data_IF_424161873294
#
_entry.id   IF_424161873294
#
_cell.length_a   1.000
_cell.length_b   1.000
_cell.length_c   1.000
_cell.angle_alpha   90.00
_cell.angle_beta   90.00
_cell.angle_gamma   90.00
#
_symmetry.space_group_name_H-M   'P 1'
#
loop_
_entity.id
_entity.type
_entity.pdbx_description
1 polymer ?
#
# COMPACT_ATOMS: atom_id res chain seq x y z
N UNK A 1 -18.69 -4.12 4.44
CA UNK A 1 -20.25 -4.89 3.26
C UNK A 1 -19.27 -5.32 1.88
N UNK A 2 -18.43 -3.98 1.18
CA UNK A 2 -18.23 -4.73 0.23
C UNK A 2 -17.15 -5.97 -0.26
N UNK A 3 -16.16 -6.37 1.06
CA UNK A 3 -15.23 -7.22 0.64
C UNK A 3 -16.23 -8.81 0.91
N UNK A 4 -17.09 -8.89 2.07
CA UNK A 4 -17.23 -9.90 2.11
C UNK A 4 -18.27 -10.82 1.20
N UNK A 5 -19.00 -9.62 0.20
CA UNK A 5 -19.55 -9.88 -0.72
C UNK A 5 -18.92 -10.15 -1.71
N UNK A 6 -17.58 -9.71 -2.13
CA UNK A 6 -16.81 -10.19 -3.18
C UNK A 6 -16.26 -11.74 -2.36
N UNK A 7 -16.06 -11.85 -1.37
CA UNK A 7 -15.68 -13.28 -1.02
C UNK A 7 -16.78 -14.28 -1.24
N UNK A 8 -17.93 -13.99 -0.98
CA UNK A 8 -18.90 -14.83 -1.83
C UNK A 8 -19.37 -15.16 -2.76
N UNK A 9 -19.09 -13.84 -3.59
CA UNK A 9 -18.87 -14.20 -4.91
C UNK A 9 -17.54 -15.36 -5.48
N UNK A 10 -16.98 -14.65 -4.79
CA UNK A 10 -15.86 -15.63 -5.67
C UNK A 10 -15.74 -17.44 -4.83
N UNK A 11 -16.20 -17.19 -3.39
CA UNK A 11 -16.69 -18.86 -2.91
C UNK A 11 -17.89 -19.52 -3.80
N UNK A 12 -18.46 -18.77 -4.43
CA UNK A 12 -19.41 -19.51 -5.44
C UNK A 12 -19.18 -20.03 -6.49
N UNK A 13 -18.18 -19.56 -6.68
CA UNK A 13 -17.43 -20.31 -7.95
C UNK A 13 -16.37 -22.04 -7.47
N UNK A 14 -16.40 -22.21 -6.50
CA UNK A 14 -15.38 -23.60 -6.02
C UNK A 14 -16.39 -24.03 -5.10
N UNK A 15 -17.27 -24.61 -5.29
CA UNK A 15 -17.55 -25.89 -4.26
C UNK A 15 -17.10 -26.53 -3.57
N UNK A 16 -15.91 -26.91 -3.97
CA UNK A 16 -14.62 -28.05 -3.08
C UNK A 16 -14.24 -27.02 -2.40
N UNK A 17 -13.80 -25.72 -2.79
CA UNK A 17 -13.08 -24.86 -1.69
C UNK A 17 -14.00 -24.10 -0.28
N UNK A 18 -15.40 -24.26 -0.89
CA UNK A 18 -16.65 -24.06 -0.10
C UNK A 18 -16.41 -24.90 1.51
N UNK A 19 -16.89 -26.51 0.94
CA UNK A 19 -16.38 -27.55 1.60
C UNK A 19 -15.71 -27.68 2.22
N UNK A 20 -14.13 -27.87 1.83
CA UNK A 20 -12.85 -27.56 2.86
C UNK A 20 -13.13 -26.87 3.61
N UNK A 21 -13.58 -25.31 3.50
CA UNK A 21 -13.57 -24.18 4.55
C UNK A 21 -14.72 -24.85 5.67
N UNK A 22 -15.80 -24.80 5.32
CA UNK A 22 -16.97 -25.78 5.90
C UNK A 22 -16.42 -26.64 6.72
N UNK A 23 -15.72 -27.62 6.70
CA UNK A 23 -14.80 -28.47 7.88
C UNK A 23 -14.29 -27.57 8.18
N UNK A 24 -13.15 -27.53 7.66
CA UNK A 24 -12.04 -26.61 8.78
C UNK A 24 -12.37 -25.71 9.47
N UNK A 25 -13.59 -25.11 9.58
CA UNK A 25 -14.17 -24.08 10.52
C UNK A 25 -14.52 -24.76 11.80
N UNK A 26 -15.88 -25.59 11.01
CA UNK A 26 -15.95 -26.97 12.32
C UNK A 26 -15.24 -27.59 13.13
N UNK A 27 -13.68 -27.96 12.23
CA UNK A 27 -12.77 -28.91 13.12
C UNK A 27 -12.30 -27.73 14.26
N UNK A 28 -12.15 -26.38 13.87
CA UNK A 28 -11.55 -25.20 14.59
C UNK A 28 -12.52 -24.33 15.67
N UNK A 29 -13.32 -25.12 15.62
CA UNK A 29 -14.82 -24.90 16.71
C UNK A 29 -15.66 -23.58 16.65
N UNK A 30 -15.28 -23.49 14.98
CA UNK A 30 -16.09 -21.94 14.51
C UNK A 30 -17.52 -22.39 13.75
N UNK A 31 -18.40 -22.15 14.15
CA UNK A 31 -19.62 -22.83 14.02
C UNK A 31 -20.36 -21.74 12.79
N UNK A 32 -19.83 -22.49 11.59
CA UNK A 32 -20.56 -21.88 10.01
C UNK A 32 -21.68 -21.73 10.04
N UNK A 33 -21.92 -20.58 9.73
CA UNK A 33 -22.75 -19.34 9.65
C UNK A 33 -23.25 -20.11 8.12
N UNK A 34 -24.77 -19.72 8.16
CA UNK A 34 -25.57 -20.06 6.86
C UNK A 34 -24.32 -19.02 5.47
N UNK A 35 -23.66 -18.26 5.62
CA UNK A 35 -22.82 -17.08 5.17
C UNK A 35 -21.56 -17.60 5.43
N UNK A 36 -20.48 -18.13 4.65
CA UNK A 36 -19.19 -18.84 4.86
C UNK A 36 -18.27 -18.05 4.82
N UNK A 37 -18.45 -16.76 4.04
CA UNK A 37 -18.05 -15.32 3.85
C UNK A 37 -18.00 -14.27 5.01
N UNK A 38 -19.23 -14.19 5.54
CA UNK A 38 -19.34 -13.42 6.91
C UNK A 38 -18.63 -14.09 7.95
N UNK A 39 -18.78 -15.21 8.05
CA UNK A 39 -17.96 -16.34 9.18
C UNK A 39 -16.35 -16.41 9.06
N UNK A 40 -15.83 -16.41 7.57
CA UNK A 40 -14.32 -15.62 7.43
C UNK A 40 -14.23 -14.63 8.23
N UNK A 41 -15.05 -13.56 7.50
CA UNK A 41 -14.63 -12.02 7.79
C UNK A 41 -14.90 -11.87 9.20
N UNK A 42 -15.44 -12.44 10.37
CA UNK A 42 -15.93 -12.03 11.51
C UNK A 42 -14.38 -12.60 12.48
N UNK A 43 -13.99 -13.17 12.42
CA UNK A 43 -12.59 -13.82 13.03
C UNK A 43 -11.44 -12.60 12.64
N UNK A 44 -10.41 -13.08 13.46
CA UNK A 44 -9.21 -11.87 12.92
C UNK A 44 -8.55 -12.24 11.82
N UNK A 45 -7.73 -11.46 11.03
CA UNK A 45 -7.62 -11.59 9.28
C UNK A 45 -6.12 -12.74 9.85
N UNK A 46 -5.52 -13.14 10.73
CA UNK A 46 -4.33 -13.91 11.06
C UNK A 46 -5.32 -15.61 10.88
N UNK A 47 -5.95 -15.47 12.15
CA UNK A 47 -6.75 -16.68 12.37
C UNK A 47 -7.26 -16.72 10.82
N UNK A 48 -7.74 -16.18 10.08
CA UNK A 48 -9.04 -16.35 8.55
C UNK A 48 -7.93 -16.65 7.74
N UNK A 49 -6.62 -16.50 7.45
CA UNK A 49 -5.81 -16.99 6.83
C UNK A 49 -5.16 -17.92 7.20
N UNK A 50 -4.48 -17.90 8.61
CA UNK A 50 -3.86 -19.60 8.96
C UNK A 50 -4.84 -20.80 9.48
N UNK A 51 -5.73 -20.20 9.75
CA UNK A 51 -6.45 -21.24 10.86
C UNK A 51 -7.55 -21.96 9.68
N UNK A 52 -8.06 -21.58 9.34
CA UNK A 52 -9.11 -21.20 8.54
C UNK A 52 -8.67 -22.18 6.96
N UNK A 53 -8.06 -20.18 5.99
CA UNK A 53 -7.78 -20.50 4.13
C UNK A 53 -7.45 -21.53 4.19
N UNK A 54 -5.46 -21.80 4.66
CA UNK A 54 -4.60 -22.23 5.01
C UNK A 54 -4.95 -24.04 4.72
N UNK A 55 -5.19 -24.54 5.72
CA UNK A 55 -5.81 -25.83 5.76
C UNK A 55 -6.58 -26.68 4.59
N UNK A 56 -7.98 -25.59 4.99
CA UNK A 56 -8.89 -25.71 3.91
C UNK A 56 -8.34 -25.67 2.21
N UNK A 57 -7.60 -24.80 1.77
CA UNK A 57 -6.81 -24.90 0.47
C UNK A 57 -6.14 -26.19 0.42
N UNK A 58 -5.11 -26.70 0.98
CA UNK A 58 -4.46 -27.73 1.16
C UNK A 58 -5.25 -28.75 1.02
N UNK A 59 -6.42 -29.15 1.77
CA UNK A 59 -7.09 -29.64 1.77
C UNK A 59 -7.69 -30.21 0.58
N UNK A 60 -8.04 -28.82 -0.27
CA UNK A 60 -9.20 -29.08 -1.50
C UNK A 60 -8.43 -29.28 -2.36
N UNK A 61 -6.51 -28.88 -2.50
CA UNK A 61 -5.79 -28.95 -3.60
C UNK A 61 -5.09 -30.33 -3.54
N UNK A 62 -4.90 -30.74 -2.23
CA UNK A 62 -4.37 -32.60 -1.87
C UNK A 62 -5.25 -33.67 -2.54
N UNK A 63 -5.93 -33.42 -2.97
CA UNK A 63 -6.73 -34.62 -3.65
C UNK A 63 -7.17 -34.46 -5.18
N UNK A 64 -6.32 -33.45 -6.01
CA UNK A 64 -6.62 -33.16 -7.26
C UNK A 64 -5.32 -33.79 -7.48
N UNK A 65 -4.99 -33.58 -9.14
CA UNK A 65 -3.70 -33.67 -10.15
C UNK A 65 -3.69 -32.16 -10.41
N UNK A 66 -2.35 -31.51 -10.19
CA UNK A 66 -1.92 -30.16 -10.48
C UNK A 66 -1.74 -30.23 -12.06
N UNK A 67 -1.88 -30.92 -12.80
CA UNK A 67 -2.28 -30.44 -13.94
C UNK A 67 -3.90 -30.34 -14.80
N UNK A 68 -4.59 -30.68 -13.74
CA UNK A 68 -6.01 -30.74 -13.82
C UNK A 68 -6.30 -29.34 -14.09
N UNK A 69 -7.69 -28.94 -15.36
CA UNK A 69 -7.97 -27.51 -14.30
C UNK A 69 -8.33 -27.17 -13.60
N UNK A 70 -9.16 -28.14 -12.65
CA UNK A 70 -9.73 -28.28 -11.51
C UNK A 70 -9.25 -27.72 -10.64
N UNK A 71 -7.57 -27.78 -10.15
CA UNK A 71 -6.45 -27.38 -9.41
C UNK A 71 -6.60 -26.47 -9.65
N UNK A 72 -6.01 -25.97 -11.08
CA UNK A 72 -5.68 -24.26 -11.24
C UNK A 72 -6.69 -23.03 -11.06
N UNK A 73 -8.32 -23.67 -10.83
CA UNK A 73 -9.49 -22.88 -10.70
C UNK A 73 -9.56 -22.97 -9.35
N UNK A 74 -9.28 -24.12 -8.35
CA UNK A 74 -9.71 -24.16 -6.74
C UNK A 74 -8.53 -22.88 -6.48
N UNK A 75 -7.47 -23.01 -7.10
CA UNK A 75 -6.11 -22.24 -6.46
C UNK A 75 -6.51 -21.12 -7.19
N UNK A 76 -6.83 -20.51 -8.06
CA UNK A 76 -7.37 -19.50 -8.42
C UNK A 76 -8.50 -18.83 -7.43
N UNK A 77 -9.49 -19.23 -6.93
CA UNK A 77 -10.24 -19.14 -6.16
C UNK A 77 -9.27 -19.35 -4.78
N UNK A 78 -8.80 -19.73 -4.16
CA UNK A 78 -8.52 -19.99 -3.22
C UNK A 78 -7.40 -18.37 -2.87
N UNK A 79 -6.69 -18.38 -3.94
CA UNK A 79 -5.80 -16.94 -3.86
C UNK A 79 -6.52 -15.30 -4.02
N UNK A 80 -7.60 -15.80 -4.83
CA UNK A 80 -8.57 -14.40 -4.88
C UNK A 80 -9.06 -13.89 -3.50
N UNK A 81 -9.65 -15.49 -2.66
CA UNK A 81 -10.13 -15.21 -1.04
C UNK A 81 -9.10 -15.19 -0.24
N UNK A 82 -7.76 -15.01 -0.20
CA UNK A 82 -6.04 -14.50 0.61
C UNK A 82 -6.51 -13.21 -0.03
N UNK A 83 -6.54 -12.31 -1.35
CA UNK A 83 -6.78 -11.32 -1.21
C UNK A 83 -7.15 -10.50 -0.64
N UNK A 84 -8.71 -11.01 -0.77
CA UNK A 84 -9.51 -10.04 0.17
C UNK A 84 -9.45 -9.85 1.28
N UNK A 85 -9.26 -10.90 2.49
CA UNK A 85 -9.12 -11.35 3.20
C UNK A 85 -7.63 -10.69 4.03
N UNK A 86 -6.78 -10.61 3.13
CA UNK A 86 -5.41 -9.68 3.84
C UNK A 86 -5.86 -8.35 3.41
N UNK A 87 -7.01 -7.93 2.40
CA UNK A 87 -7.46 -6.37 3.12
C UNK A 87 -8.09 -6.09 4.27
N UNK A 88 -8.74 -7.03 4.98
CA UNK A 88 -9.52 -6.43 6.10
C UNK A 88 -7.99 -6.71 7.14
N UNK A 89 -6.87 -6.88 6.84
CA UNK A 89 -5.51 -6.83 8.07
C UNK A 89 -5.26 -5.12 7.72
N UNK A 90 -6.53 -4.18 7.26
CA UNK A 90 -6.39 -2.59 7.81
C UNK A 90 -7.53 -2.55 7.92
N UNK A 91 -7.91 -1.45 9.08
CA UNK A 91 -8.81 -0.75 9.45
C UNK A 91 -9.19 0.38 8.67
N UNK A 92 -10.11 -0.15 7.40
CA UNK A 92 -10.68 0.87 6.42
C UNK A 92 -11.43 2.31 6.74
N UNK A 93 -12.25 1.76 7.80
CA UNK A 93 -13.11 3.01 8.40
C UNK A 93 -11.95 3.69 9.37
N UNK A 94 -10.94 3.35 10.27
CA UNK A 94 -9.72 4.31 11.11
C UNK A 94 -9.04 5.30 9.69
N UNK A 95 -8.61 4.23 8.69
CA UNK A 95 -7.94 4.93 7.71
C UNK A 95 -8.61 5.83 7.11
N UNK A 96 -10.03 5.45 6.32
CA UNK A 96 -10.86 6.75 6.21
C UNK A 96 -10.98 7.71 7.13
N UNK A 97 -11.59 7.61 8.45
CA UNK A 97 -11.52 8.60 9.25
C UNK A 97 -10.01 9.51 9.51
N UNK A 98 -8.94 8.90 9.96
CA UNK A 98 -7.45 9.00 9.58
C UNK A 98 -7.11 10.48 8.79
N UNK A 99 -7.56 9.97 7.34
CA UNK A 99 -7.24 10.38 6.41
C UNK A 99 -7.82 11.55 5.95
N UNK A 100 -9.63 11.49 6.17
CA UNK A 100 -10.20 13.14 6.36
C UNK A 100 -9.89 14.04 7.39
N UNK A 101 -9.87 13.73 8.69
CA UNK A 101 -9.26 14.60 9.70
C UNK A 101 -7.34 14.79 9.18
N UNK A 102 -6.84 14.45 8.74
CA UNK A 102 -5.92 14.69 8.40
C UNK A 102 -6.04 16.06 7.29
N UNK A 103 -6.97 15.24 6.19
CA UNK A 103 -7.05 16.66 5.62
C UNK A 103 -7.90 17.47 5.41
N UNK A 104 -8.62 17.76 6.69
CA UNK A 104 -9.41 18.57 7.64
C UNK A 104 -8.67 19.39 8.35
N UNK A 105 -7.87 19.44 8.93
CA UNK A 105 -6.71 19.76 9.84
C UNK A 105 -5.66 20.68 8.98
N UNK A 106 -5.27 20.27 7.53
CA UNK A 106 -4.06 20.63 6.60
C UNK A 106 -3.11 19.90 7.37
N UNK A 107 -2.94 18.89 8.48
CA UNK A 107 -1.99 17.78 8.83
C UNK A 107 -2.24 16.59 7.81
N UNK A 108 -1.82 16.57 6.88
CA UNK A 108 -1.59 15.57 5.53
C UNK A 108 -0.18 15.00 6.15
N UNK A 109 -0.16 14.06 6.73
CA UNK A 109 0.19 13.22 7.74
C UNK A 109 -0.49 11.54 7.39
N UNK A 110 0.37 10.88 6.31
CA UNK A 110 -0.22 9.02 6.36
C UNK A 110 1.49 8.58 6.94
N UNK A 111 1.36 8.11 7.90
CA UNK A 111 2.32 7.45 8.80
C UNK A 111 2.52 6.13 7.43
N UNK A 112 3.85 6.33 7.27
CA UNK A 112 4.81 5.57 6.57
C UNK A 112 5.57 5.06 7.77
N UNK A 113 4.80 3.90 8.35
CA UNK A 113 5.68 3.09 9.16
C UNK A 113 7.02 2.18 8.04
N UNK A 114 8.17 2.42 7.87
CA UNK A 114 8.82 1.71 8.00
C UNK A 114 10.05 1.83 8.67
N UNK A 115 10.26 0.14 9.31
CA UNK A 115 10.99 -0.74 9.25
C UNK A 115 10.59 -2.02 9.54
N UNK A 116 9.99 -2.48 8.44
CA UNK A 116 10.06 -3.97 8.47
C UNK A 116 9.99 -4.39 6.08
N UNK A 117 10.38 -5.78 5.43
CA UNK A 117 10.21 -5.91 4.56
C UNK A 117 8.73 -5.57 4.04
N UNK A 118 7.87 -5.18 4.39
CA UNK A 118 6.37 -5.15 4.29
C UNK A 118 5.63 -4.23 4.56
N UNK A 119 5.65 -2.76 4.52
CA UNK A 119 5.25 -1.73 4.70
C UNK A 119 3.46 -2.46 3.68
N UNK A 120 2.39 -1.91 4.42
CA UNK A 120 1.38 -2.32 3.71
C UNK A 120 1.57 -2.52 2.22
N UNK A 121 1.55 -3.39 1.38
CA UNK A 121 1.63 -3.81 -0.06
C UNK A 121 1.26 -4.99 -0.34
N UNK A 122 -0.36 -5.40 0.58
CA UNK A 122 -1.12 -6.91 0.51
C UNK A 122 -2.45 -6.19 0.85
N UNK A 123 -3.50 -6.25 -0.10
CA UNK A 123 -3.49 -6.99 -1.64
C UNK A 123 -4.81 -6.15 -1.94
N UNK A 124 -4.95 -5.64 -3.24
CA UNK A 124 -5.95 -5.95 -4.68
C UNK A 124 -6.07 -4.76 -5.68
N UNK A 125 -5.55 -5.56 -6.43
CA UNK A 125 -5.73 -4.82 -7.90
C UNK A 125 -6.21 -3.27 -8.16
N UNK A 126 -4.99 -2.86 -8.46
CA UNK A 126 -5.00 -1.18 -9.65
C UNK A 126 -4.04 -1.53 -10.68
N UNK A 127 -4.21 -1.86 -11.43
CA UNK A 127 -3.18 -1.98 -12.32
C UNK A 127 -2.38 -0.82 -13.03
N UNK A 128 -1.29 -0.95 -12.78
CA UNK A 128 0.05 -0.02 -12.76
C UNK A 128 0.33 1.19 -11.59
N UNK A 129 0.09 1.40 -10.30
CA UNK A 129 0.49 1.95 -9.41
C UNK A 129 1.63 1.08 -8.70
N UNK A 130 2.83 2.62 -8.62
CA UNK A 130 4.37 1.90 -8.26
C UNK A 130 4.31 2.20 -7.61
N UNK A 131 5.18 1.24 -6.63
CA UNK A 131 5.82 1.42 -5.32
C UNK A 131 6.57 2.74 -4.97
N UNK A 132 6.58 3.06 -3.89
CA UNK A 132 7.52 4.55 -3.95
C UNK A 132 9.01 3.65 -3.61
N UNK A 133 10.09 4.13 -4.38
CA UNK A 133 11.52 2.98 -3.99
C UNK A 133 11.86 4.22 -3.02
N UNK A 134 11.46 4.40 -1.97
CA UNK A 134 12.03 4.98 -0.68
C UNK A 134 12.05 3.91 0.80
N UNK A 135 12.89 4.63 1.69
CA UNK A 135 13.00 3.37 2.79
C UNK A 135 13.84 4.23 3.83
N UNK A 136 13.46 3.83 5.01
CA UNK A 136 14.13 4.33 6.43
C UNK A 136 15.15 4.48 6.41
N UNK A 137 16.20 5.41 6.53
CA UNK A 137 17.21 4.90 7.43
C UNK A 137 17.93 4.39 8.80
N UNK A 138 18.07 3.22 8.31
CA UNK A 138 18.81 2.36 9.45
C UNK A 138 18.98 3.37 10.82
N UNK A 139 18.33 3.49 12.03
CA UNK A 139 18.75 3.99 12.96
C UNK A 139 18.92 5.45 12.79
N UNK A 140 18.16 6.41 12.04
CA UNK A 140 18.10 7.79 12.03
C UNK A 140 16.32 8.00 11.46
N UNK A 141 15.69 9.08 11.65
CA UNK A 141 14.75 9.67 11.31
C UNK A 141 14.53 9.92 9.15
N UNK A 142 15.25 9.57 8.85
CA UNK A 142 15.65 9.54 7.88
C UNK A 142 15.39 9.27 6.33
N UNK A 143 14.49 9.11 5.09
CA UNK A 143 14.15 8.84 4.13
C UNK A 143 14.96 8.75 3.11
N UNK A 144 15.51 7.40 2.56
CA UNK A 144 16.55 7.51 1.46
C UNK A 144 15.88 6.74 0.42
N UNK A 145 16.37 7.46 -0.70
CA UNK A 145 15.43 6.33 -2.10
C UNK A 145 15.82 7.26 -3.63
N UNK A 146 15.70 6.44 -4.63
CA UNK A 146 15.99 6.91 -5.96
C UNK A 146 15.47 7.91 -6.37
N UNK A 147 13.04 8.13 -6.42
CA UNK A 147 12.38 8.59 -6.30
C UNK A 147 12.50 9.83 -5.20
N UNK A 148 12.98 9.91 -4.37
CA UNK A 148 13.59 10.97 -3.29
C UNK A 148 13.73 12.16 -3.66
N UNK A 149 12.93 13.82 -3.58
CA UNK A 149 13.30 14.38 -3.77
C UNK A 149 13.60 15.09 -2.93
N UNK A 150 15.03 15.95 -2.59
CA UNK A 150 15.45 16.20 -1.14
C UNK A 150 15.26 17.75 -0.92
N UNK A 151 14.34 17.89 0.06
CA UNK A 151 14.23 18.95 0.88
C UNK A 151 15.83 19.71 0.72
N UNK A 152 15.42 20.84 0.18
CA UNK A 152 16.61 21.80 -0.11
C UNK A 152 17.31 22.24 1.31
N UNK A 153 18.57 22.14 1.27
CA UNK A 153 19.29 22.97 2.75
C UNK A 153 18.91 24.14 2.77
N UNK A 154 17.76 24.54 4.11
CA UNK A 154 17.11 25.51 4.05
C UNK A 154 18.25 26.83 4.43
N UNK A 155 19.84 26.26 4.44
CA UNK A 155 20.53 27.71 4.74
C UNK A 155 20.03 29.08 3.75
N UNK A 156 19.57 29.08 2.41
CA UNK A 156 19.67 29.61 1.44
C UNK A 156 18.12 30.18 1.29
N UNK A 157 17.94 31.31 2.00
CA UNK A 157 17.45 32.63 1.91
C UNK A 157 16.16 32.97 2.90
N UNK A 158 15.97 33.91 3.31
CA UNK A 158 15.40 34.51 4.58
C UNK A 158 13.53 35.01 3.68
N UNK A 159 13.34 34.10 2.25
CA UNK A 159 12.21 34.23 1.93
C UNK A 159 11.21 33.14 1.19
N UNK A 160 10.04 32.80 1.55
CA UNK A 160 9.21 31.30 0.89
C UNK A 160 9.50 32.11 -0.64
N UNK A 161 9.39 32.65 -1.09
CA UNK A 161 9.61 32.54 -2.98
C UNK A 161 11.09 31.63 -3.11
N UNK A 162 12.23 32.18 -2.37
CA UNK A 162 13.25 31.60 -3.02
C UNK A 162 13.81 30.01 -2.76
N UNK A 163 12.84 29.72 -1.21
CA UNK A 163 12.59 27.94 -0.66
C UNK A 163 12.06 27.57 -1.51
N UNK A 164 10.99 28.40 -2.00
CA UNK A 164 9.72 27.32 -3.39
C UNK A 164 10.36 27.55 -4.80
N UNK A 165 11.67 28.48 -5.18
CA UNK A 165 12.18 28.37 -6.77
C UNK A 165 13.34 27.63 -6.52
N UNK A 166 14.08 27.17 -5.31
CA UNK A 166 14.91 26.45 -5.18
C UNK A 166 14.03 24.68 -5.05
N UNK A 167 13.11 24.27 -4.16
CA UNK A 167 12.19 23.21 -4.47
C UNK A 167 11.91 22.21 -6.02
N UNK A 168 11.37 23.66 -6.73
CA UNK A 168 11.17 23.52 -8.36
C UNK A 168 12.36 23.40 -8.90
N UNK A 169 13.34 23.60 -8.63
CA UNK A 169 14.27 23.55 -9.12
C UNK A 169 14.87 21.52 -8.92
N UNK A 170 15.09 21.35 -7.41
CA UNK A 170 15.31 20.10 -7.45
C UNK A 170 14.43 19.18 -8.01
N UNK A 171 13.21 19.80 -8.09
CA UNK A 171 11.60 18.72 -8.44
C UNK A 171 12.41 18.39 -10.24
N UNK A 172 12.70 19.56 -10.69
CA UNK A 172 12.92 19.61 -12.12
C UNK A 172 14.31 18.27 -12.27
N UNK A 173 15.42 18.57 -11.33
CA UNK A 173 16.51 17.63 -11.41
C UNK A 173 16.10 16.18 -11.74
N UNK A 174 14.83 16.19 -10.76
CA UNK A 174 14.63 14.68 -10.75
C UNK A 174 14.09 14.32 -11.42
N UNK A 175 12.88 14.96 -12.27
CA UNK A 175 12.27 14.49 -13.48
C UNK A 175 12.61 14.88 -15.00
N UNK A 176 14.08 15.57 -14.58
CA UNK A 176 14.80 15.35 -16.03
C UNK A 176 16.31 15.57 -15.71
N UNK A 177 17.00 14.49 -15.10
CA UNK A 177 18.38 14.25 -15.01
C UNK A 177 19.31 14.59 -15.79
N UNK A 178 19.05 14.64 -17.17
CA UNK A 178 20.06 14.89 -18.35
C UNK A 178 20.07 16.74 -18.46
N UNK A 179 19.15 17.23 -17.84
CA UNK A 179 18.82 18.73 -17.80
C UNK A 179 19.58 19.56 -16.71
N UNK A 180 20.06 20.20 -16.66
CA UNK A 180 20.71 21.34 -15.39
C UNK A 180 19.79 22.26 -16.27
N UNK A 181 19.05 23.62 -15.20
CA UNK A 181 18.51 24.53 -15.21
C UNK A 181 19.24 25.65 -13.60
N UNK A 182 19.33 26.73 -13.70
CA UNK A 182 19.60 28.12 -12.93
C UNK A 182 18.16 28.69 -12.32
N UNK A 183 17.66 28.46 -13.27
CA UNK A 183 16.42 29.17 -12.97
C UNK A 183 15.38 28.72 -13.93
N UNK A 184 13.73 28.18 -13.52
CA UNK A 184 12.70 27.86 -14.59
C UNK A 184 11.92 28.86 -14.77
N UNK A 185 11.94 28.75 -16.32
CA UNK A 185 10.96 29.55 -17.08
C UNK A 185 9.47 29.23 -16.90
N UNK A 186 8.51 30.16 -16.99
CA UNK A 186 7.28 29.90 -17.53
C UNK A 186 6.59 28.43 -18.45
N UNK A 187 8.03 28.49 -19.24
CA UNK A 187 8.05 27.61 -20.79
C UNK A 187 8.42 26.21 -19.87
N UNK A 188 9.30 26.17 -19.07
CA UNK A 188 9.80 24.93 -18.32
C UNK A 188 8.58 24.25 -17.01
N UNK A 189 8.08 25.60 -16.36
CA UNK A 189 7.16 25.03 -15.72
C UNK A 189 6.01 24.40 -16.21
N UNK A 190 5.74 24.74 -17.14
CA UNK A 190 4.79 23.43 -18.43
C UNK A 190 5.01 22.76 -18.65
N UNK A 191 6.43 22.61 -18.83
CA UNK A 191 7.08 21.05 -19.44
C UNK A 191 6.65 20.24 -18.28
N UNK A 192 7.64 20.67 -17.55
CA UNK A 192 7.26 19.86 -15.67
C UNK A 192 6.08 19.56 -15.79
N UNK A 193 5.16 20.09 -15.63
CA UNK A 193 3.30 19.94 -15.25
C UNK A 193 3.00 19.22 -16.45
N UNK A 194 3.19 19.24 -17.58
CA UNK A 194 2.72 18.29 -18.76
C UNK A 194 3.36 16.91 -18.40
N UNK A 195 4.99 16.54 -17.96
CA UNK A 195 5.21 15.55 -18.00
C UNK A 195 5.11 14.52 -16.34
N UNK A 196 5.20 15.50 -15.46
CA UNK A 196 4.34 14.75 -14.34
C UNK A 196 2.60 14.29 -14.29
N UNK A 197 2.06 15.36 -15.00
CA UNK A 197 0.68 14.75 -15.80
C UNK A 197 0.80 13.34 -16.38
N UNK A 198 1.80 12.88 -17.44
CA UNK A 198 1.60 12.27 -18.04
C UNK A 198 2.33 10.79 -16.85
N UNK A 199 2.71 11.50 -16.04
CA UNK A 199 3.47 10.25 -15.29
C UNK A 199 2.14 10.08 -14.39
N UNK A 200 1.79 10.73 -14.06
CA UNK A 200 0.65 10.17 -13.30
C UNK A 200 -0.61 9.56 -13.82
N UNK A 201 -1.01 10.05 -15.05
CA UNK A 201 -2.08 9.04 -16.22
C UNK A 201 -1.38 7.68 -16.52
N UNK A 202 -0.31 7.82 -16.88
CA UNK A 202 0.22 6.54 -17.25
C UNK A 202 0.96 5.42 -16.23
N UNK A 203 1.11 6.20 -14.91
CA UNK A 203 1.55 5.76 -13.76
C UNK A 203 2.78 4.93 -14.10
N UNK A 204 4.06 5.57 -14.85
CA UNK A 204 5.50 5.11 -15.18
C UNK A 204 6.76 5.58 -13.81
N UNK A 205 6.58 6.74 -13.20
CA UNK A 205 7.77 6.89 -11.79
C UNK A 205 6.74 8.09 -11.26
N UNK A 206 6.76 7.78 -9.91
CA UNK A 206 6.58 8.81 -9.22
C UNK A 206 7.39 9.41 -8.45
N UNK A 207 7.59 10.69 -8.23
CA UNK A 207 8.39 11.57 -7.21
C UNK A 207 7.77 12.03 -5.72
N UNK A 208 8.11 11.75 -4.86
CA UNK A 208 8.22 11.74 -3.64
C UNK A 208 8.87 13.31 -2.33
N UNK A 209 8.10 14.05 -2.36
CA UNK A 209 8.87 14.86 -1.44
C UNK A 209 8.43 14.48 0.02
N UNK A 210 9.15 13.48 0.17
CA UNK A 210 9.16 12.94 1.79
C UNK A 210 9.24 14.41 3.37
N UNK A 211 8.27 14.75 3.58
CA UNK A 211 8.14 15.69 5.41
C UNK A 211 8.43 14.85 6.37
N UNK A 212 9.20 15.04 7.08
CA UNK A 212 9.20 14.16 8.18
C UNK A 212 8.43 15.33 9.52
N UNK A 213 7.10 14.46 9.84
CA UNK A 213 6.40 15.35 10.54
C UNK A 213 7.07 16.33 11.95
N UNK A 214 8.02 15.92 12.09
CA UNK A 214 8.93 16.36 13.59
C UNK A 214 10.35 17.17 13.06
N UNK A 215 10.05 17.66 11.67
CA UNK A 215 11.15 18.30 11.30
C UNK A 215 10.18 19.93 10.84
N UNK A 216 10.31 20.98 11.27
CA UNK A 216 9.77 21.88 10.93
C UNK A 216 10.12 22.29 9.17
N UNK A 217 9.57 21.73 8.22
CA UNK A 217 9.80 21.93 7.11
C UNK A 217 8.32 22.83 6.86
N UNK A 218 8.97 23.76 6.08
CA UNK A 218 7.91 25.12 5.37
C UNK A 218 6.79 24.21 4.78
N UNK A 219 6.79 23.03 4.38
CA UNK A 219 5.90 22.47 3.54
C UNK A 219 5.00 21.85 4.46
N UNK A 220 5.20 22.08 5.73
CA UNK A 220 3.90 21.97 6.76
C UNK A 220 3.57 22.73 6.68
N UNK A 221 3.63 23.96 6.45
CA UNK A 221 2.75 25.45 6.36
C UNK A 221 1.88 25.69 5.35
N UNK A 222 0.81 25.60 6.22
CA UNK A 222 -0.30 25.46 4.58
C UNK A 222 -0.42 26.60 3.70
N UNK A 223 0.21 28.08 4.08
CA UNK A 223 0.36 29.41 3.03
C UNK A 223 1.35 28.74 2.22
N UNK A 224 2.54 28.15 2.42
CA UNK A 224 3.91 27.57 1.69
C UNK A 224 3.33 26.33 0.54
N UNK A 225 2.61 25.46 1.62
CA UNK A 225 2.02 23.98 0.55
C UNK A 225 0.84 25.22 -0.48
N UNK A 226 0.44 25.49 -0.24
CA UNK A 226 -0.75 26.60 -1.27
C UNK A 226 -0.23 26.92 -2.38
N UNK A 227 1.02 27.76 -2.46
CA UNK A 227 1.88 28.27 -3.15
C UNK A 227 2.75 27.12 -3.76
N UNK A 228 2.89 26.35 -3.12
CA UNK A 228 3.64 25.19 -4.20
C UNK A 228 2.43 24.60 -4.89
N UNK A 229 1.53 24.69 -5.26
CA UNK A 229 0.24 23.93 -5.72
C UNK A 229 -0.69 24.98 -6.41
N UNK A 230 0.10 26.04 -6.55
CA UNK A 230 -0.61 27.40 -7.52
C UNK A 230 -0.71 26.86 -8.72
N UNK A 231 -1.78 27.36 -9.56
CA UNK A 231 -2.21 27.02 -10.75
C UNK A 231 -0.52 27.38 -11.83
N UNK A 232 0.35 28.05 -11.25
CA UNK A 232 1.34 28.61 -12.01
C UNK A 232 2.66 27.94 -11.55
N UNK A 233 2.79 27.30 -10.70
CA UNK A 233 4.06 26.21 -9.55
C UNK A 233 3.61 25.02 -10.35
N UNK A 234 3.18 24.18 -9.38
CA UNK A 234 3.40 22.15 -9.28
C UNK A 234 2.11 22.18 -8.83
N UNK A 235 0.83 22.14 -9.53
CA UNK A 235 -0.51 21.76 -9.08
C UNK A 235 -0.73 20.27 -9.31
N UNK A 236 0.43 19.80 -10.27
CA UNK A 236 0.48 18.45 -10.28
C UNK A 236 1.22 17.33 -9.40
N UNK A 237 1.83 17.92 -8.82
CA UNK A 237 3.22 17.13 -7.59
C UNK A 237 2.53 16.31 -6.79
N UNK A 238 2.41 15.22 -6.48
CA UNK A 238 1.83 14.77 -4.58
C UNK A 238 3.39 14.94 -3.74
N UNK A 239 2.78 15.57 -2.47
CA UNK A 239 3.48 15.66 -1.48
C UNK A 239 3.08 14.40 -0.27
N UNK A 240 3.97 13.99 0.04
CA UNK A 240 3.77 12.84 1.26
C UNK A 240 4.58 13.51 2.46
N UNK A 241 4.00 13.27 3.12
CA UNK A 241 4.51 13.53 4.67
C UNK A 241 3.87 12.23 5.43
N UNK A 242 5.21 11.94 6.18
CA UNK A 242 5.29 10.68 6.82
C UNK A 242 5.57 11.18 8.48
N UNK A 243 5.32 10.46 9.20
CA UNK A 243 5.89 10.29 10.72
C UNK A 243 6.55 9.19 10.85
N UNK A 244 7.68 8.88 11.32
CA UNK A 244 8.67 8.26 11.07
C UNK A 244 8.25 6.90 12.55
N UNK A 245 7.63 7.56 13.96
CA UNK A 245 7.19 6.53 14.78
C UNK A 245 5.84 7.48 15.44
N UNK A 246 5.09 6.30 16.30
CA UNK A 246 4.31 6.51 17.07
C UNK A 246 2.78 6.70 16.50
N UNK A 247 1.83 5.95 16.83
CA UNK A 247 0.32 5.92 16.53
C UNK A 247 -0.63 4.71 16.84
N UNK A 248 -1.68 4.54 16.82
CA UNK A 248 -2.63 3.50 16.64
C UNK A 248 -2.08 3.18 15.61
N UNK A 249 -1.92 1.85 15.02
CA UNK A 249 -1.42 1.20 13.55
C UNK A 249 -2.61 0.75 12.96
N UNK A 250 -2.86 1.16 12.11
CA UNK A 250 -3.54 0.95 10.67
C UNK A 250 -3.92 -0.37 10.42
N UNK A 251 -2.98 -1.17 11.29
CA UNK A 251 -3.11 -2.69 11.07
C UNK A 251 -4.05 -3.00 11.72
N UNK A 252 -4.71 -4.05 11.57
CA UNK A 252 -5.61 -5.23 12.59
C UNK A 252 -4.84 -6.53 12.94
N UNK A 253 -3.90 -6.78 11.92
CA UNK A 253 -3.09 -7.65 12.74
C UNK A 253 -2.01 -7.28 13.60
N UNK A 254 -1.25 -8.55 14.42
CA UNK A 254 -0.72 -8.03 15.30
C UNK A 254 0.85 -7.86 15.54
N UNK A 255 0.99 -8.83 14.18
CA UNK A 255 2.75 -8.96 13.61
C UNK A 255 2.61 -9.05 12.28
N UNK A 256 3.17 -7.61 11.59
CA UNK A 256 3.37 -7.77 10.09
C UNK A 256 4.49 -9.08 9.62
N UNK A 257 5.83 -9.03 10.36
CA UNK A 257 6.24 -10.00 9.41
C UNK A 257 6.13 -11.58 10.24
N UNK A 258 4.96 -11.65 11.12
CA UNK A 258 4.53 -12.87 11.40
C UNK A 258 3.21 -13.29 9.97
N UNK A 259 2.27 -11.89 9.82
CA UNK A 259 1.08 -12.33 8.92
C UNK A 259 1.84 -11.79 7.60
N UNK A 260 3.22 -11.61 6.83
CA UNK A 260 3.87 -12.11 6.08
C UNK A 260 4.26 -13.42 5.28
N UNK A 261 4.62 -14.24 6.85
CA UNK A 261 5.38 -15.87 6.59
C UNK A 261 4.00 -16.30 6.40
N UNK A 262 2.90 -16.24 6.94
CA UNK A 262 1.10 -16.62 6.69
C UNK A 262 0.85 -16.02 5.08
N UNK A 263 1.01 -15.47 4.47
CA UNK A 263 0.64 -15.23 3.27
C UNK A 263 1.98 -16.28 2.34
N UNK A 264 3.03 -16.19 2.38
CA UNK A 264 4.17 -16.94 2.07
C UNK A 264 3.79 -18.18 2.11
N UNK A 265 3.95 -18.90 3.19
CA UNK A 265 3.26 -19.93 3.35
C UNK A 265 2.52 -20.61 2.38
N UNK A 266 1.45 -19.42 2.64
CA UNK A 266 -0.12 -20.39 1.56
C UNK A 266 0.09 -19.81 0.59
N UNK A 267 0.81 -18.89 -0.52
CA UNK A 267 1.59 -19.62 -2.09
C UNK A 267 2.44 -20.35 -2.13
N UNK A 268 2.71 -20.99 -1.44
CA UNK A 268 3.41 -22.36 -1.66
C UNK A 268 2.87 -23.84 -1.71
N UNK A 269 1.63 -23.20 -1.37
CA UNK A 269 0.92 -24.86 -1.11
C UNK A 269 1.20 -25.88 -2.55
N UNK A 270 0.72 -25.49 -3.55
CA UNK A 270 1.01 -26.52 -4.42
C UNK A 270 2.52 -26.84 -4.32
N UNK A 271 3.45 -26.04 -4.68
CA UNK A 271 4.97 -26.63 -4.57
C UNK A 271 5.15 -27.18 -3.18
N UNK A 272 4.57 -27.59 -1.90
CA UNK A 272 4.36 -28.44 -0.87
C UNK A 272 4.03 -29.46 -0.90
N UNK A 273 2.71 -29.72 -2.08
CA UNK A 273 1.70 -30.86 -2.56
C UNK A 273 2.93 -31.65 -3.53
N UNK A 274 3.26 -30.51 -4.16
CA UNK A 274 4.32 -31.74 -5.25
C UNK A 274 5.61 -32.19 -4.78
N UNK A 275 6.21 -31.74 -3.49
CA UNK A 275 7.33 -32.55 -3.10
C UNK A 275 6.62 -33.66 -2.07
N UNK A 276 5.69 -34.35 -2.44
CA UNK A 276 5.27 -35.70 -1.34
C UNK A 276 6.05 -36.79 -2.10
N UNK A 277 6.42 -37.21 -1.17
CA UNK A 277 7.80 -38.55 -1.89
C UNK A 277 6.02 -39.78 -2.46
#
# INVERSE_FOLDING_TARGET
MQITDEIRKILACSSRLTHSLQTTMRDAGIEPSADLAASLCAVDPEQALEDLLFPATKSALAVLDPRQPEFVDTWSVAKSVLAWLSLLAVDGEWLGQASRSALSAGKLGFEIVVETPLGVELVSSRYRQIAPRLRAQKGTSEVVGDELIPQPQYETGWSDEAALDKLMLEVWARVFPEESRSTLSPKDLRTLNNELRFRDKHKTFHHYIPVPLEQASRLCRPDFYQKLLAKDRLPAITVIFFKPSGGTPALLVSDEDYFRTVIRNFLTIPEQLARKP
#
